data_IF_576158291021
#
_entry.id   IF_576158291021
#
_cell.length_a   1.000
_cell.length_b   1.000
_cell.length_c   1.000
_cell.angle_alpha   90.00
_cell.angle_beta   90.00
_cell.angle_gamma   90.00
#
_symmetry.space_group_name_H-M   'P 1'
#
loop_
_entity.id
_entity.type
_entity.pdbx_description
1 polymer ?
#
# COMPACT_ATOMS: atom_id res chain seq x y z
N UNK A 1 -2.13 6.93 -22.71
CA UNK A 1 -1.44 6.32 -21.61
C UNK A 1 -3.15 5.78 -21.13
N UNK A 2 -2.68 4.56 -20.63
CA UNK A 2 -4.33 4.24 -19.79
C UNK A 2 -4.03 4.55 -17.91
N UNK A 3 -5.07 5.18 -17.51
CA UNK A 3 -4.92 5.78 -16.26
C UNK A 3 -4.17 4.66 -15.03
N UNK A 4 -4.72 3.35 -15.12
CA UNK A 4 -4.51 2.40 -14.62
C UNK A 4 -2.72 2.18 -14.79
N UNK A 5 -2.14 2.27 -15.68
CA UNK A 5 -0.70 2.15 -16.12
C UNK A 5 -0.10 3.50 -15.87
N UNK A 6 -0.89 4.98 -15.93
CA UNK A 6 -0.41 5.77 -15.17
C UNK A 6 0.27 5.64 -13.58
N UNK A 7 -1.29 5.81 -13.27
CA UNK A 7 -0.88 5.39 -11.37
C UNK A 7 0.25 4.30 -11.35
N UNK A 8 0.39 3.52 -11.81
CA UNK A 8 1.10 2.54 -11.34
C UNK A 8 2.62 2.71 -11.54
N UNK A 9 2.87 3.57 -12.86
CA UNK A 9 4.66 4.18 -12.94
C UNK A 9 4.88 5.09 -11.59
N UNK A 10 3.73 5.97 -11.33
CA UNK A 10 3.58 6.96 -10.30
C UNK A 10 3.92 5.78 -8.68
N UNK A 11 3.49 5.02 -8.56
CA UNK A 11 3.49 4.40 -7.45
C UNK A 11 4.71 3.42 -7.60
N UNK A 12 5.39 3.15 -8.36
CA UNK A 12 7.25 1.88 -9.00
C UNK A 12 7.73 3.67 -8.68
N UNK A 13 7.50 4.91 -8.64
CA UNK A 13 8.27 5.94 -8.55
C UNK A 13 8.01 6.34 -7.07
N UNK A 14 7.17 6.08 -6.66
CA UNK A 14 7.06 6.17 -5.10
C UNK A 14 7.75 5.28 -4.10
N UNK A 15 7.88 4.20 -4.61
CA UNK A 15 8.65 3.39 -3.83
C UNK A 15 9.92 3.23 -3.08
N UNK A 16 10.33 4.24 -4.63
CA UNK A 16 12.28 4.61 -4.77
C UNK A 16 12.09 5.19 -2.91
N UNK A 17 11.24 6.00 -2.21
CA UNK A 17 11.73 6.75 -1.30
C UNK A 17 11.91 5.35 -0.13
N UNK A 18 11.51 4.10 -0.28
CA UNK A 18 11.58 3.23 0.87
C UNK A 18 12.74 3.52 1.57
N UNK A 19 12.59 3.36 2.86
CA UNK A 19 13.91 2.67 3.85
C UNK A 19 14.23 1.58 3.49
N UNK A 20 13.53 0.70 3.58
CA UNK A 20 13.75 -0.80 3.53
C UNK A 20 15.17 -0.56 2.25
N UNK A 21 16.06 -1.10 2.67
CA UNK A 21 17.21 -1.81 1.89
C UNK A 21 16.74 -3.30 0.66
N UNK A 22 16.07 -4.20 1.27
CA UNK A 22 15.51 -5.28 0.80
C UNK A 22 14.44 -5.22 -0.50
N UNK A 23 13.49 -4.73 0.50
CA UNK A 23 11.86 -4.38 -0.74
C UNK A 23 11.71 -3.39 -0.54
N UNK A 24 11.21 -2.52 -1.55
CA UNK A 24 10.50 -1.41 -1.86
C UNK A 24 9.27 -1.11 -2.05
N UNK A 25 8.31 -0.91 -1.82
CA UNK A 25 6.81 -0.98 -2.61
C UNK A 25 6.00 0.37 -2.07
N UNK A 26 5.58 1.07 -3.31
CA UNK A 26 5.16 1.88 -3.23
C UNK A 26 3.04 1.89 -3.51
N UNK A 27 2.83 3.00 -2.53
CA UNK A 27 1.17 2.93 -2.48
C UNK A 27 0.79 4.30 -3.60
N UNK A 28 -0.43 4.35 -3.94
CA UNK A 28 -0.90 5.29 -4.30
C UNK A 28 -2.24 5.37 -4.69
N UNK A 29 -3.02 6.21 -3.84
CA UNK A 29 -4.66 6.33 -3.76
C UNK A 29 -4.62 7.19 -4.64
N UNK A 30 -6.05 7.08 -5.40
CA UNK A 30 -7.14 7.94 -6.00
C UNK A 30 -8.12 8.03 -5.76
N UNK A 31 -8.51 9.29 -6.05
CA UNK A 31 -10.04 9.11 -5.89
C UNK A 31 -11.13 9.26 -7.32
N UNK A 32 -11.72 9.60 -7.26
CA UNK A 32 -13.29 9.11 -8.45
C UNK A 32 -12.80 9.89 -9.58
N UNK A 33 -12.26 11.29 -9.49
CA UNK A 33 -12.20 11.81 -10.69
C UNK A 33 -10.89 12.11 -11.30
N UNK A 34 -9.49 10.90 -10.68
CA UNK A 34 -8.31 10.45 -11.30
C UNK A 34 -6.96 11.90 -10.44
N UNK A 35 -7.80 11.98 -9.32
CA UNK A 35 -7.07 12.93 -8.19
C UNK A 35 -6.42 11.75 -7.62
N UNK A 36 -4.99 12.09 -7.44
CA UNK A 36 -4.22 11.96 -6.49
C UNK A 36 -4.67 12.04 -5.17
N UNK A 37 -5.03 11.19 -4.02
CA UNK A 37 -5.04 11.79 -2.55
C UNK A 37 -4.03 11.64 -1.62
N UNK A 38 -3.37 10.46 -1.91
CA UNK A 38 -2.05 10.05 -1.30
C UNK A 38 -1.46 8.80 -1.55
N UNK A 39 0.00 8.90 -1.38
CA UNK A 39 1.04 8.00 -1.31
C UNK A 39 1.51 7.70 0.21
N UNK A 40 2.28 6.18 -0.47
CA UNK A 40 3.03 5.99 0.52
C UNK A 40 4.00 4.95 0.27
N UNK A 41 5.13 4.31 0.94
CA UNK A 41 5.83 3.81 0.76
C UNK A 41 6.28 2.84 1.94
N UNK A 42 6.67 1.54 2.00
CA UNK A 42 7.03 1.02 3.39
C UNK A 42 8.26 1.26 3.93
N UNK A 43 7.99 1.84 5.29
CA UNK A 43 9.58 2.59 5.64
C UNK A 43 9.24 2.82 7.02
N UNK A 44 10.21 3.18 7.95
CA UNK A 44 10.34 3.61 9.51
C UNK A 44 9.06 4.56 9.36
N UNK A 45 8.01 4.62 10.67
CA UNK A 45 7.25 5.88 11.26
C UNK A 45 8.00 7.20 10.98
N UNK A 46 7.62 7.58 11.17
CA UNK A 46 8.37 9.69 11.35
C UNK A 46 8.48 9.80 12.38
N UNK A 47 9.85 10.37 12.38
CA UNK A 47 10.74 10.52 13.97
C UNK A 47 11.71 8.94 14.35
N UNK A 48 11.41 8.06 13.79
CA UNK A 48 12.42 6.62 14.02
C UNK A 48 13.56 6.77 13.47
N UNK A 49 14.28 6.38 14.15
CA UNK A 49 15.74 6.67 13.19
C UNK A 49 15.80 4.91 12.31
N UNK A 50 16.19 5.55 11.23
CA UNK A 50 15.76 4.44 10.44
C UNK A 50 17.45 4.09 9.88
N UNK A 51 18.34 4.62 10.96
CA UNK A 51 19.79 4.15 10.15
C UNK A 51 20.45 3.54 11.52
N UNK A 52 19.83 2.62 11.80
CA UNK A 52 20.06 1.43 12.76
C UNK A 52 20.01 -0.07 12.35
N UNK A 53 21.27 -0.56 11.76
CA UNK A 53 21.11 -2.20 11.07
C UNK A 53 20.36 -3.16 11.94
N UNK A 54 20.36 -3.05 12.83
CA UNK A 54 20.06 -4.26 13.39
C UNK A 54 17.67 -4.06 13.01
N UNK A 55 17.26 -3.17 12.83
CA UNK A 55 15.92 -2.78 12.16
C UNK A 55 15.76 -3.20 10.72
N UNK A 56 17.10 -3.53 10.18
CA UNK A 56 16.80 -3.55 8.89
C UNK A 56 16.57 -5.67 8.66
N UNK A 57 17.08 -6.38 9.79
CA UNK A 57 17.00 -7.67 9.99
C UNK A 57 16.02 -7.92 10.22
N UNK A 58 15.30 -8.85 9.91
CA UNK A 58 14.52 -10.03 10.37
C UNK A 58 15.19 -10.82 11.79
N UNK A 59 13.59 -11.16 12.95
CA UNK A 59 12.56 -10.14 12.73
C UNK A 59 12.47 -9.00 13.40
N UNK A 60 13.55 -8.75 13.35
CA UNK A 60 13.39 -7.03 14.24
C UNK A 60 12.88 -6.19 13.47
N UNK A 61 13.21 -6.16 11.93
CA UNK A 61 12.48 -5.56 11.03
C UNK A 61 11.31 -5.46 11.10
N UNK A 62 10.31 -6.20 11.37
CA UNK A 62 8.67 -6.14 11.51
C UNK A 62 8.10 -5.31 12.41
N UNK A 63 9.39 -4.61 13.21
CA UNK A 63 8.04 -4.01 14.93
C UNK A 63 8.59 -2.30 14.16
N UNK A 64 9.88 -2.19 13.24
CA UNK A 64 9.66 -1.02 12.77
C UNK A 64 9.23 -0.33 11.86
N UNK A 65 9.23 -1.01 10.64
CA UNK A 65 8.62 -1.08 9.25
C UNK A 65 7.62 -0.81 9.01
N UNK A 66 6.70 -0.26 8.89
CA UNK A 66 5.12 -0.12 8.47
C UNK A 66 4.91 -0.02 6.81
N UNK A 67 4.14 -0.80 6.46
CA UNK A 67 3.59 -0.72 5.29
C UNK A 67 3.57 -0.03 4.43
N UNK A 68 3.64 0.21 2.91
CA UNK A 68 2.90 1.42 2.04
C UNK A 68 1.85 1.46 2.02
N UNK A 69 0.64 0.12 2.19
CA UNK A 69 -0.33 0.27 1.88
C UNK A 69 -1.32 1.96 3.27
N UNK A 70 -0.79 1.23 4.72
CA UNK A 70 -1.32 1.33 5.88
C UNK A 70 -0.78 3.10 6.21
N UNK A 71 0.62 2.55 5.29
CA UNK A 71 1.57 4.59 5.48
C UNK A 71 0.88 5.30 4.44
N UNK A 72 0.01 5.15 2.98
CA UNK A 72 -0.74 6.04 2.44
C UNK A 72 -2.05 6.16 3.41
N UNK A 73 -2.81 5.25 4.04
CA UNK A 73 -3.97 5.39 4.37
C UNK A 73 -3.48 7.13 5.84
N UNK A 74 -2.61 6.21 6.12
CA UNK A 74 -1.95 7.45 7.07
C UNK A 74 -1.92 8.95 7.23
N UNK A 75 -1.21 8.80 5.76
CA UNK A 75 -0.73 10.32 4.84
C UNK A 75 -2.44 11.25 4.45
N UNK A 76 -2.93 10.00 4.55
CA UNK A 76 -4.37 10.60 4.19
C UNK A 76 -4.95 11.12 5.57
N UNK A 77 -5.06 10.47 6.55
CA UNK A 77 -4.97 10.65 8.16
C UNK A 77 -4.57 12.06 8.50
N UNK A 78 -3.66 12.33 7.74
CA UNK A 78 -2.59 13.19 9.05
C UNK A 78 -2.66 14.62 7.88
N UNK A 79 -3.29 14.69 6.78
CA UNK A 79 -3.48 15.50 6.49
C UNK A 79 -5.11 15.82 6.09
N UNK A 80 -5.79 14.76 6.53
CA UNK A 80 -7.33 15.41 6.71
C UNK A 80 -8.39 14.81 5.45
N UNK A 81 -7.41 14.14 4.52
CA UNK A 81 -8.42 13.70 3.25
C UNK A 81 -9.32 12.02 3.67
N UNK A 82 -10.36 12.45 2.88
CA UNK A 82 -11.17 11.13 3.18
C UNK A 82 -10.82 10.24 2.15
N UNK A 83 -10.44 8.77 2.38
CA UNK A 83 -10.59 7.48 1.33
C UNK A 83 -11.90 7.42 0.87
N UNK A 84 -12.97 7.57 1.23
CA UNK A 84 -14.28 7.09 0.80
C UNK A 84 -14.25 7.08 -0.71
N UNK A 85 -14.63 6.13 -1.26
CA UNK A 85 -14.66 5.58 -2.31
C UNK A 85 -13.81 5.60 -3.37
N UNK A 86 -12.40 5.66 -3.15
CA UNK A 86 -11.56 5.93 -3.92
C UNK A 86 -10.17 4.57 -4.14
N UNK A 87 -9.32 4.30 -4.87
CA UNK A 87 -9.18 3.25 -5.41
C UNK A 87 -7.27 3.42 -5.26
N UNK A 88 -6.68 2.50 -4.92
CA UNK A 88 -4.82 2.18 -4.09
C UNK A 88 -4.39 1.27 -5.32
N UNK A 89 -3.67 1.84 -5.98
CA UNK A 89 -2.63 0.90 -6.90
C UNK A 89 -1.52 0.61 -5.94
N UNK A 90 -0.89 -0.54 -5.82
CA UNK A 90 0.22 -1.08 -5.13
C UNK A 90 1.36 -1.62 -6.13
N UNK A 91 2.76 -1.24 -5.91
CA UNK A 91 3.71 -2.20 -6.87
C UNK A 91 3.58 -3.71 -6.34
N UNK A 92 3.18 -4.16 -5.36
CA UNK A 92 3.35 -5.29 -4.78
C UNK A 92 1.81 -6.26 -5.24
N UNK A 93 1.81 -7.00 -4.59
CA UNK A 93 0.94 -8.50 -4.80
C UNK A 93 0.02 -7.90 -3.59
N UNK A 94 -1.00 -8.97 -3.37
CA UNK A 94 -1.69 -9.20 -2.62
C UNK A 94 -1.83 -8.28 -1.28
N UNK A 95 -2.45 -7.06 -0.65
CA UNK A 95 -1.77 -6.78 0.64
C UNK A 95 -2.18 -7.83 1.60
N UNK A 96 -1.28 -7.69 2.47
CA UNK A 96 -1.59 -8.78 4.43
C UNK A 96 -2.48 -8.61 4.57
N UNK A 97 -3.31 -8.99 5.52
CA UNK A 97 -4.85 -9.23 6.49
C UNK A 97 -4.60 -8.15 6.78
N UNK A 98 -4.39 -7.30 7.91
CA UNK A 98 -3.76 -6.49 8.36
C UNK A 98 -3.94 -4.99 7.48
N UNK A 99 -3.17 -5.36 6.59
CA UNK A 99 -3.62 -4.03 5.80
C UNK A 99 -4.89 -3.74 4.84
N UNK A 100 -5.46 -5.18 4.52
CA UNK A 100 -6.77 -5.19 3.75
C UNK A 100 -7.56 -4.55 5.00
N UNK A 101 -7.48 -5.21 6.03
CA UNK A 101 -8.53 -4.82 6.95
C UNK A 101 -8.57 -3.24 7.17
N UNK A 102 -7.48 -2.84 7.26
CA UNK A 102 -7.72 -1.01 7.26
C UNK A 102 -7.57 -0.31 6.03
N UNK A 103 -7.52 -1.18 4.88
CA UNK A 103 -8.05 -0.62 3.41
C UNK A 103 -9.45 -0.24 3.19
N UNK A 104 -9.75 -1.44 3.94
CA UNK A 104 -11.68 -1.41 4.07
C UNK A 104 -12.27 -0.57 4.83
N UNK A 105 -11.87 -0.47 6.19
CA UNK A 105 -12.15 0.31 6.62
C UNK A 105 -11.92 1.49 6.73
N UNK A 106 -10.93 2.03 5.86
CA UNK A 106 -10.65 3.38 5.41
C UNK A 106 -11.49 3.69 4.55
N UNK A 107 -12.74 3.01 3.88
CA UNK A 107 -13.40 2.87 2.61
C UNK A 107 -12.48 2.83 0.97
N UNK A 108 -11.86 2.03 0.60
CA UNK A 108 -10.96 1.84 -0.38
C UNK A 108 -11.74 1.27 -1.03
N UNK A 109 -12.17 1.23 -2.27
CA UNK A 109 -13.23 0.43 -2.42
C UNK A 109 -12.52 -0.14 -3.72
N UNK A 110 -11.27 -0.20 -4.28
CA UNK A 110 -10.87 -1.15 -5.19
C UNK A 110 -9.49 -0.60 -5.15
N UNK A 111 -8.75 -2.27 -5.22
CA UNK A 111 -7.07 -2.27 -5.28
C UNK A 111 -6.79 -2.75 -6.80
N UNK A 112 -6.08 -2.39 -7.34
CA UNK A 112 -5.03 -2.53 -8.39
C UNK A 112 -3.46 -2.89 -7.80
N UNK A 113 -2.96 -4.54 -8.12
CA UNK A 113 -1.73 -4.98 -7.86
C UNK A 113 -1.30 -5.61 -8.53
N UNK A 114 0.10 -6.34 -8.17
CA UNK A 114 0.16 -7.57 -8.84
C UNK A 114 -0.06 -8.80 -8.18
N UNK A 115 -0.66 -9.59 -8.80
CA UNK A 115 -0.99 -10.94 -8.29
C UNK A 115 0.56 -12.38 -8.29
N UNK A 116 1.07 -11.92 -7.39
CA UNK A 116 2.65 -12.67 -7.28
C UNK A 116 2.39 -14.60 -6.73
N UNK A 117 1.05 -14.41 -5.50
CA UNK A 117 0.80 -15.57 -5.30
C UNK A 117 -0.47 -15.51 -5.16
N UNK A 118 -0.63 -17.25 -5.04
CA UNK A 118 -2.16 -17.35 -5.00
C UNK A 118 -2.30 -17.91 -3.28
N UNK A 119 -0.95 -18.28 -2.94
CA UNK A 119 -0.73 -19.01 -1.52
C UNK A 119 -1.58 -17.82 -0.44
N UNK A 120 -2.53 -18.54 0.51
CA UNK A 120 -3.64 -17.40 0.96
C UNK A 120 -4.53 -16.66 0.86
N UNK A 121 -4.79 -16.75 -0.62
CA UNK A 121 -5.65 -16.46 -1.44
C UNK A 121 -7.05 -16.25 -0.48
N UNK A 122 -7.37 -17.49 0.02
CA UNK A 122 -8.25 -18.73 0.55
C UNK A 122 -8.84 -17.94 2.01
N UNK A 123 -7.41 -17.15 2.68
CA UNK A 123 -7.49 -16.73 3.85
C UNK A 123 -8.58 -15.02 3.38
N UNK A 124 -7.99 -14.64 2.75
CA UNK A 124 -8.38 -13.17 2.48
C UNK A 124 -9.69 -13.04 1.32
N UNK A 125 -10.08 -14.00 1.02
CA UNK A 125 -11.17 -13.95 -0.19
C UNK A 125 -12.43 -13.03 0.57
N UNK A 126 -12.61 -13.68 2.00
CA UNK A 126 -13.82 -12.75 2.89
C UNK A 126 -13.12 -11.39 3.13
N UNK A 127 -12.24 -11.43 3.38
CA UNK A 127 -11.14 -10.05 3.68
C UNK A 127 -12.01 -8.95 2.70
N UNK A 128 -11.27 -9.82 1.05
CA UNK A 128 -11.51 -8.92 -0.19
C UNK A 128 -13.12 -8.75 -0.84
N UNK A 129 -14.39 -9.55 0.44
CA UNK A 129 -15.24 -9.50 -0.32
C UNK A 129 -16.02 -8.02 -0.68
N UNK A 130 -15.81 -7.24 -0.16
CA UNK A 130 -15.90 -5.67 -0.25
C UNK A 130 -15.64 -4.72 -0.86
N UNK A 131 -13.85 -5.39 -1.58
CA UNK A 131 -12.96 -4.97 -2.64
C UNK A 131 -13.55 -5.34 -4.04
N UNK A 132 -13.99 -4.69 -4.78
CA UNK A 132 -13.33 -4.88 -6.45
C UNK A 132 -11.90 -4.91 -6.86
N UNK A 133 -11.06 -5.80 -6.77
CA UNK A 133 -10.48 -6.60 -6.86
C UNK A 133 -9.93 -6.40 -8.53
N UNK A 134 -8.66 -5.87 -8.54
CA UNK A 134 -8.56 -5.87 -10.54
C UNK A 134 -6.81 -6.30 -10.54
N UNK A 135 -6.78 -7.30 -11.02
CA UNK A 135 -5.55 -8.27 -11.22
C UNK A 135 -4.54 -7.28 -12.19
N UNK A 136 -4.01 -6.87 -12.36
CA UNK A 136 -2.74 -6.17 -13.63
C UNK A 136 -1.69 -7.35 -13.98
N UNK A 137 -1.52 -7.98 -14.51
CA UNK A 137 -0.37 -8.79 -15.11
C UNK A 137 1.01 -7.79 -15.90
#
# INVERSE_FOLDING_TARGET
MKWDKYFLNIAENVKLKSKDRRTQIGAVIVGKDNEIVSTGYNSFPRGINDNVEERQIRPEKYYWIEHAERNAIYNAARIGVSLRDTTMYLTCGIPCSDCAKGIISSGIKKIYCKVQDTTGMNMLKEVYKCLKKVMLK
#
